data_IF_121409789824
#
_entry.id   IF_121409789824
#
_cell.length_a   1.000
_cell.length_b   1.000
_cell.length_c   1.000
_cell.angle_alpha   90.00
_cell.angle_beta   90.00
_cell.angle_gamma   90.00
#
_symmetry.space_group_name_H-M   'P 1'
#
loop_
_entity.id
_entity.type
_entity.pdbx_description
1 polymer ?
#
# COMPACT_ATOMS: atom_id res chain seq x y z
N UNK A 1 1.86 -0.79 -0.22
CA UNK A 1 1.63 -2.51 0.47
C UNK A 1 1.63 -3.53 -0.91
N UNK A 2 1.16 -2.52 -2.14
CA UNK A 2 1.82 -3.59 -3.25
C UNK A 2 0.16 -4.61 -3.78
N UNK A 3 -0.74 -4.30 -2.87
CA UNK A 3 -1.57 -5.78 -2.50
C UNK A 3 -2.47 -5.39 -3.95
N UNK A 4 -2.45 -6.84 -4.74
CA UNK A 4 -3.35 -6.82 -5.86
C UNK A 4 -5.05 -7.43 -5.47
N UNK A 5 -5.60 -6.50 -4.82
CA UNK A 5 -7.07 -6.34 -4.23
C UNK A 5 -8.45 -6.79 -5.01
N UNK A 6 -9.06 -7.85 -5.19
CA UNK A 6 -10.39 -8.36 -6.92
C UNK A 6 -11.09 -7.42 -6.10
N UNK A 7 -11.42 -7.12 -6.77
CA UNK A 7 -13.00 -6.35 -7.00
C UNK A 7 -13.78 -6.68 -7.72
N UNK A 8 -15.63 -6.63 -7.10
CA UNK A 8 -16.50 -7.98 -8.24
C UNK A 8 -17.25 -6.13 -9.06
N UNK A 9 -17.67 -5.84 -10.03
CA UNK A 9 -18.07 -5.52 -10.45
C UNK A 9 -19.87 -5.84 -11.08
N UNK A 10 -20.69 -5.36 -10.10
CA UNK A 10 -21.83 -5.79 -10.12
C UNK A 10 -23.04 -4.68 -10.78
N UNK A 11 -23.97 -5.96 -11.24
CA UNK A 11 -24.70 -4.52 -11.74
C UNK A 11 -25.33 -3.89 -10.42
N UNK A 12 -26.18 -2.36 -10.69
CA UNK A 12 -26.30 -1.32 -9.95
C UNK A 12 -28.08 -2.61 -8.74
N UNK A 13 -27.54 -2.50 -7.46
CA UNK A 13 -28.39 -3.10 -6.36
C UNK A 13 -28.35 -2.16 -5.39
N UNK A 14 -29.88 -2.13 -4.83
CA UNK A 14 -30.09 -0.99 -3.20
C UNK A 14 -30.42 -1.85 -2.14
N UNK A 15 -29.33 -1.72 -1.60
CA UNK A 15 -29.28 -2.19 -0.22
C UNK A 15 -29.50 -1.20 0.90
N UNK A 16 -30.15 -1.33 1.66
CA UNK A 16 -29.98 -0.28 2.85
C UNK A 16 -30.59 1.49 2.22
N UNK A 17 -30.57 1.40 1.02
CA UNK A 17 -31.00 2.98 0.24
C UNK A 17 -30.07 3.29 -0.31
N UNK A 18 -29.25 2.63 -0.44
CA UNK A 18 -27.52 3.20 -1.06
C UNK A 18 -27.58 2.47 -2.41
N UNK A 19 -27.42 2.60 -3.72
CA UNK A 19 -26.97 2.03 -4.43
C UNK A 19 -25.63 1.20 -4.76
N UNK A 20 -25.25 0.10 -4.78
CA UNK A 20 -24.54 -1.23 -4.95
C UNK A 20 -23.71 -1.35 -6.45
N UNK A 21 -22.75 -0.90 -6.87
CA UNK A 21 -22.34 -0.83 -7.89
C UNK A 21 -21.14 -1.96 -7.62
N UNK A 22 -20.29 -2.16 -6.36
CA UNK A 22 -19.25 -2.42 -6.19
C UNK A 22 -19.57 -3.74 -5.17
N UNK A 23 -18.58 -4.74 -4.87
CA UNK A 23 -18.51 -5.35 -4.06
C UNK A 23 -16.97 -5.86 -3.65
N UNK A 24 -16.10 -5.68 -2.72
CA UNK A 24 -14.83 -6.26 -2.27
C UNK A 24 -15.21 -7.78 -2.45
N UNK A 25 -13.74 -8.69 -3.18
CA UNK A 25 -13.70 -10.07 -2.78
C UNK A 25 -12.66 -10.16 -2.17
N UNK A 26 -12.57 -11.41 -1.16
CA UNK A 26 -11.55 -11.57 -0.19
C UNK A 26 -9.21 -11.75 -1.21
N UNK A 27 -9.57 -12.69 -1.82
CA UNK A 27 -8.17 -13.00 -2.43
C UNK A 27 -8.50 -14.32 -3.53
N UNK A 28 -7.31 -14.08 -4.49
CA UNK A 28 -7.62 -15.34 -5.68
C UNK A 28 -7.93 -17.00 -5.38
N UNK A 29 -7.61 -17.25 -4.12
CA UNK A 29 -7.88 -18.72 -3.20
C UNK A 29 -9.52 -19.08 -2.95
N UNK A 30 -9.93 -17.60 -2.14
CA UNK A 30 -11.39 -17.38 -1.53
C UNK A 30 -12.09 -17.55 -2.96
N UNK A 31 -11.66 -16.75 -3.68
CA UNK A 31 -12.58 -16.65 -5.02
C UNK A 31 -12.64 -17.92 -5.56
N UNK A 32 -11.56 -18.86 -5.60
CA UNK A 32 -11.43 -19.98 -6.33
C UNK A 32 -12.65 -20.91 -5.63
N UNK A 33 -12.22 -21.16 -4.18
CA UNK A 33 -13.13 -21.87 -3.23
C UNK A 33 -14.12 -22.22 -3.38
N UNK A 34 -14.50 -20.91 -3.01
CA UNK A 34 -16.03 -20.32 -3.65
C UNK A 34 -16.68 -20.56 -4.73
N UNK A 35 -16.35 -20.91 -5.77
CA UNK A 35 -16.60 -21.21 -7.18
C UNK A 35 -16.88 -19.85 -7.98
N UNK A 36 -17.04 -18.63 -7.72
CA UNK A 36 -17.11 -17.49 -8.25
C UNK A 36 -17.11 -17.53 -9.56
N UNK A 37 -17.74 -16.85 -10.67
CA UNK A 37 -17.35 -17.09 -11.98
C UNK A 37 -18.16 -15.34 -12.50
N UNK A 38 -17.47 -15.25 -13.67
CA UNK A 38 -18.09 -13.85 -13.85
C UNK A 38 -19.63 -13.95 -14.93
N UNK A 39 -20.52 -13.28 -14.47
CA UNK A 39 -21.90 -13.60 -15.09
C UNK A 39 -22.79 -14.31 -13.82
N UNK A 40 -21.75 -14.83 -13.09
CA UNK A 40 -22.75 -15.37 -11.64
C UNK A 40 -23.84 -14.36 -11.18
N UNK A 41 -25.04 -14.48 -10.73
CA UNK A 41 -25.84 -13.98 -9.66
C UNK A 41 -25.23 -14.33 -8.17
N UNK A 42 -25.19 -13.20 -7.38
CA UNK A 42 -24.18 -13.40 -6.57
C UNK A 42 -25.03 -12.77 -4.86
N UNK A 43 -24.86 -12.97 -3.90
CA UNK A 43 -25.40 -12.72 -2.58
C UNK A 43 -24.52 -11.40 -2.02
N UNK A 44 -24.17 -10.70 -1.46
CA UNK A 44 -23.97 -9.40 -1.39
C UNK A 44 -24.32 -8.66 -0.25
N UNK A 45 -23.43 -8.71 0.87
CA UNK A 45 -23.76 -8.23 2.16
C UNK A 45 -22.91 -6.73 2.20
N UNK A 46 -23.86 -6.19 3.34
CA UNK A 46 -23.35 -5.27 3.39
C UNK A 46 -24.05 -4.66 5.02
N UNK A 47 -23.21 -4.28 5.88
CA UNK A 47 -23.41 -3.47 7.11
C UNK A 47 -23.22 -2.50 7.18
N UNK A 48 -24.15 -1.91 7.46
CA UNK A 48 -23.72 -0.07 7.81
C UNK A 48 -23.10 0.32 6.47
N UNK A 49 -22.49 1.19 7.14
CA UNK A 49 -21.46 1.93 6.40
C UNK A 49 -20.21 1.38 5.99
N UNK A 50 -19.85 -0.16 6.42
CA UNK A 50 -18.97 -0.95 6.06
C UNK A 50 -18.80 -1.24 4.44
N UNK A 51 -17.98 -1.36 3.94
CA UNK A 51 -17.40 -1.85 2.23
C UNK A 51 -18.46 -3.46 2.29
N UNK A 52 -19.15 -3.13 0.88
CA UNK A 52 -20.12 -4.30 0.30
C UNK A 52 -19.05 -5.62 0.05
N UNK A 53 -19.47 -6.35 0.31
CA UNK A 53 -18.96 -7.95 -0.19
C UNK A 53 -19.78 -8.92 -0.59
N UNK A 54 -19.25 -9.85 -1.70
CA UNK A 54 -19.34 -10.77 -2.03
C UNK A 54 -19.67 -11.88 -1.39
N UNK A 55 -20.37 -12.62 -0.89
CA UNK A 55 -20.60 -13.91 -0.03
C UNK A 55 -20.73 -15.22 -1.29
N UNK A 56 -21.33 -15.34 -1.67
CA UNK A 56 -21.48 -16.17 -2.46
C UNK A 56 -21.74 -16.30 -3.66
N UNK A 57 -21.65 -17.56 -4.61
CA UNK A 57 -22.34 -17.27 -5.95
C UNK A 57 -24.28 -18.10 -6.01
N UNK A 58 -24.96 -17.38 -6.24
CA UNK A 58 -26.14 -18.44 -6.65
C UNK A 58 -26.75 -19.57 -7.54
N UNK A 59 -25.54 -20.52 -7.09
CA UNK A 59 -25.43 -21.22 -8.19
C UNK A 59 -26.32 -21.96 -9.02
N UNK A 60 -27.30 -22.28 -8.09
CA UNK A 60 -28.71 -22.90 -8.87
C UNK A 60 -29.25 -21.62 -10.32
N UNK A 61 -28.58 -21.04 -10.04
CA UNK A 61 -29.49 -19.26 -11.10
C UNK A 61 -28.72 -19.71 -12.26
N UNK A 62 -27.18 -19.95 -12.37
CA UNK A 62 -26.59 -20.41 -13.65
C UNK A 62 -26.89 -20.46 -14.81
N UNK A 63 -26.95 -20.25 -15.79
CA UNK A 63 -26.93 -20.28 -17.12
C UNK A 63 -26.34 -21.68 -18.13
N UNK A 64 -24.65 -21.51 -17.41
CA UNK A 64 -24.00 -22.05 -18.61
C UNK A 64 -23.10 -21.50 -19.21
N UNK A 65 -23.24 -20.23 -19.07
CA UNK A 65 -22.78 -18.87 -19.50
C UNK A 65 -21.30 -18.29 -19.44
N UNK A 66 -21.64 -18.50 -17.60
CA UNK A 66 -20.70 -17.79 -17.00
C UNK A 66 -19.18 -18.17 -16.65
N UNK A 67 -18.28 -17.14 -17.00
CA UNK A 67 -16.92 -17.69 -17.44
C UNK A 67 -16.17 -17.61 -16.26
N UNK A 68 -14.83 -18.37 -16.21
CA UNK A 68 -14.17 -18.59 -14.72
C UNK A 68 -13.75 -17.24 -14.82
N UNK A 69 -13.11 -16.40 -13.40
CA UNK A 69 -12.62 -15.40 -13.03
C UNK A 69 -10.85 -16.21 -13.41
N UNK A 70 -10.35 -15.54 -14.58
CA UNK A 70 -8.96 -15.48 -14.90
C UNK A 70 -8.38 -14.65 -14.22
N UNK A 71 -7.62 -14.76 -12.87
CA UNK A 71 -6.19 -13.97 -12.35
C UNK A 71 -5.17 -13.22 -13.37
N UNK A 72 -4.83 -11.70 -13.18
CA UNK A 72 -3.73 -11.62 -14.07
C UNK A 72 -3.00 -12.03 -13.70
N UNK A 73 -1.85 -12.57 -14.76
CA UNK A 73 -0.22 -13.02 -14.47
C UNK A 73 0.87 -11.74 -14.30
N UNK A 74 0.32 -10.86 -14.69
CA UNK A 74 1.33 -9.37 -14.23
C UNK A 74 0.38 -8.29 -13.77
N UNK A 75 1.17 -7.68 -12.82
CA UNK A 75 0.54 -6.35 -12.16
C UNK A 75 -0.47 -5.60 -13.45
N UNK A 76 -1.49 -5.52 -12.78
CA UNK A 76 -2.83 -4.76 -13.89
C UNK A 76 -2.17 -3.19 -13.82
N UNK A 77 -1.25 -2.80 -12.87
CA UNK A 77 -0.63 -1.15 -12.69
C UNK A 77 0.04 -0.92 -13.58
N UNK A 78 1.32 -1.91 -13.12
CA UNK A 78 2.67 -1.29 -13.36
C UNK A 78 3.14 -2.44 -14.83
N UNK A 79 2.49 -3.50 -15.02
CA UNK A 79 3.38 -4.66 -15.64
C UNK A 79 4.17 -5.58 -15.14
N UNK A 80 4.69 -5.62 -13.82
CA UNK A 80 5.65 -6.31 -12.94
C UNK A 80 5.02 -7.70 -12.61
N UNK A 81 5.61 -8.70 -11.99
CA UNK A 81 5.57 -9.92 -11.73
C UNK A 81 4.62 -9.71 -10.58
N UNK A 82 4.14 -10.80 -10.00
CA UNK A 82 3.01 -10.60 -8.66
C UNK A 82 3.49 -11.99 -7.89
N UNK A 83 3.74 -11.60 -6.42
CA UNK A 83 4.09 -12.29 -5.89
C UNK A 83 3.07 -12.98 -5.26
N UNK A 84 2.82 -14.27 -5.25
CA UNK A 84 1.37 -15.24 -4.96
C UNK A 84 2.06 -16.40 -3.97
N UNK A 85 2.96 -16.21 -3.46
CA UNK A 85 3.81 -16.86 -2.14
C UNK A 85 2.95 -17.07 -1.12
N UNK A 86 1.75 -15.89 -0.66
CA UNK A 86 0.67 -15.86 -0.17
C UNK A 86 -0.57 -15.65 -0.62
N UNK A 87 -1.97 -16.02 0.07
CA UNK A 87 -3.11 -15.93 -0.51
C UNK A 87 -3.48 -13.96 -0.57
N UNK A 88 -2.64 -13.43 -0.44
CA UNK A 88 -3.17 -11.84 -0.70
C UNK A 88 -1.80 -11.81 -1.71
N UNK A 89 -1.92 -11.81 -2.74
CA UNK A 89 -1.26 -11.49 -4.09
C UNK A 89 -0.81 -9.95 -4.12
N UNK A 90 0.52 -9.31 -4.52
CA UNK A 90 1.27 -8.38 -4.54
C UNK A 90 1.92 -8.02 -5.83
N UNK A 91 1.91 -6.98 -6.03
CA UNK A 91 3.41 -6.72 -7.37
C UNK A 91 4.58 -6.82 -6.25
N UNK A 92 5.38 -7.36 -7.45
CA UNK A 92 6.72 -7.56 -7.08
C UNK A 92 7.64 -6.26 -6.87
N UNK A 93 7.44 -5.34 -7.91
CA UNK A 93 7.68 -4.41 -7.29
C UNK A 93 7.29 -3.48 -5.64
N UNK A 94 6.46 -4.10 -5.51
CA UNK A 94 6.17 -3.64 -3.55
C UNK A 94 5.18 -2.43 -3.70
N UNK A 95 6.02 -1.65 -2.87
CA UNK A 95 5.33 -0.84 -2.77
C UNK A 95 6.12 0.54 -3.86
N UNK A 96 7.00 0.94 -4.28
CA UNK A 96 7.42 1.42 -5.90
C UNK A 96 6.26 1.47 -7.08
N UNK A 97 5.78 0.20 -6.80
CA UNK A 97 3.72 -0.24 -7.62
C UNK A 97 3.07 1.00 -7.06
N UNK A 98 3.03 1.48 -6.10
CA UNK A 98 2.18 2.74 -5.46
C UNK A 98 3.01 3.60 -4.73
N UNK A 99 4.10 4.75 -5.74
CA UNK A 99 5.22 5.22 -5.58
C UNK A 99 4.50 6.10 -4.77
N UNK A 100 3.12 7.16 -4.89
CA UNK A 100 2.28 8.53 -4.44
C UNK A 100 2.02 7.77 -3.31
N UNK A 101 1.17 6.57 -2.80
CA UNK A 101 0.55 6.45 -1.89
C UNK A 101 1.67 5.71 -0.79
N UNK A 102 2.78 5.77 -1.05
CA UNK A 102 4.12 5.46 -0.22
C UNK A 102 4.79 6.25 0.10
N UNK A 103 4.87 7.17 -0.90
CA UNK A 103 5.40 8.90 -0.69
C UNK A 103 4.87 9.45 0.51
N UNK A 104 3.20 9.76 0.13
CA UNK A 104 2.36 10.29 1.29
C UNK A 104 2.62 9.76 2.25
N UNK A 105 2.58 8.20 2.70
CA UNK A 105 2.69 7.25 3.60
C UNK A 105 4.13 8.02 4.74
N UNK A 106 4.95 7.97 3.95
CA UNK A 106 6.33 8.68 4.51
C UNK A 106 6.35 9.70 4.79
N UNK A 107 5.56 10.62 3.91
CA UNK A 107 5.27 12.09 4.85
C UNK A 107 4.44 12.23 5.88
N UNK A 108 3.88 11.48 6.68
CA UNK A 108 3.16 11.40 7.38
C UNK A 108 3.31 11.76 8.83
N UNK A 109 2.77 12.44 9.71
CA UNK A 109 3.18 12.78 10.93
C UNK A 109 3.39 11.92 11.99
N UNK A 110 3.25 10.74 11.56
CA UNK A 110 3.95 9.28 12.41
C UNK A 110 5.17 8.63 11.88
N UNK A 111 5.85 9.14 10.91
CA UNK A 111 7.04 8.78 9.57
C UNK A 111 7.37 9.74 9.85
N UNK A 112 7.71 10.91 8.84
CA UNK A 112 8.89 11.60 8.69
C UNK A 112 8.61 13.16 9.09
N UNK A 113 7.09 13.23 9.51
CA UNK A 113 6.53 14.07 9.49
C UNK A 113 6.84 15.19 8.94
N UNK A 114 6.49 15.49 7.49
CA UNK A 114 7.29 16.30 6.41
C UNK A 114 5.58 17.46 5.82
N UNK A 115 5.30 18.54 6.66
CA UNK A 115 4.87 19.11 6.22
C UNK A 115 4.89 20.20 5.02
N UNK A 116 3.57 19.94 4.40
CA UNK A 116 3.42 20.50 3.11
C UNK A 116 3.65 19.58 1.92
N UNK A 117 4.64 18.26 2.50
CA UNK A 117 4.14 17.34 1.56
C UNK A 117 2.83 16.27 1.95
N UNK A 118 1.77 17.49 1.09
CA UNK A 118 0.46 16.55 1.19
C UNK A 118 0.18 15.61 -0.34
N UNK A 119 -0.82 14.65 -0.30
CA UNK A 119 -1.06 14.03 -1.42
C UNK A 119 -0.68 14.57 -2.88
N UNK A 120 -1.46 16.22 -3.41
CA UNK A 120 -1.44 16.62 -4.27
C UNK A 120 -0.40 16.84 -5.11
N UNK A 121 1.00 17.27 -4.07
CA UNK A 121 2.06 17.56 -4.12
C UNK A 121 2.55 16.48 -4.54
N UNK A 122 2.83 15.20 -3.43
CA UNK A 122 3.66 14.04 -4.39
C UNK A 122 2.88 13.37 -5.56
N UNK A 123 1.61 13.53 -5.62
CA UNK A 123 1.72 13.75 -7.96
C UNK A 123 2.24 14.66 -8.29
N UNK A 124 2.03 15.71 -8.49
CA UNK A 124 2.75 17.04 -8.68
C UNK A 124 4.34 16.23 -8.92
N UNK A 125 4.97 15.90 -8.27
CA UNK A 125 6.46 15.50 -7.50
C UNK A 125 6.66 14.46 -8.86
N UNK A 126 5.68 13.43 -8.68
CA UNK A 126 6.27 12.30 -9.38
C UNK A 126 5.75 12.04 -10.80
N UNK A 127 4.38 13.35 -11.26
CA UNK A 127 4.50 13.37 -12.51
C UNK A 127 5.42 14.62 -13.26
N UNK A 128 6.35 15.25 -12.31
CA UNK A 128 7.26 16.11 -13.09
C UNK A 128 8.11 14.98 -13.40
N UNK A 129 8.69 13.80 -12.40
CA UNK A 129 9.59 12.87 -13.02
C UNK A 129 10.57 13.20 -12.01
N UNK A 130 10.40 14.57 -10.92
CA UNK A 130 11.64 14.38 -10.36
C UNK A 130 11.58 13.38 -8.82
N UNK A 131 10.66 13.15 -8.68
CA UNK A 131 10.72 11.71 -7.39
C UNK A 131 10.42 10.74 -8.02
N UNK A 132 11.14 9.46 -8.24
CA UNK A 132 10.75 8.26 -8.21
C UNK A 132 10.85 7.20 -7.75
N UNK A 133 11.77 7.72 -6.12
CA UNK A 133 11.82 7.10 -4.92
C UNK A 133 11.45 7.93 -3.78
N UNK A 134 11.80 7.10 -2.47
CA UNK A 134 12.07 8.21 -1.34
C UNK A 134 13.10 8.73 -1.08
N UNK A 135 14.07 8.46 -1.50
CA UNK A 135 15.43 9.27 -1.29
C UNK A 135 15.55 10.64 -2.12
N UNK A 136 14.65 10.48 -3.13
CA UNK A 136 14.69 11.87 -4.50
C UNK A 136 13.77 13.15 -3.40
N UNK A 137 13.11 12.71 -2.85
CA UNK A 137 12.70 13.73 -1.87
C UNK A 137 13.63 14.81 -1.15
N UNK A 138 14.84 14.41 -1.06
CA UNK A 138 15.75 14.94 -0.31
C UNK A 138 16.99 15.43 -1.09
N UNK A 139 17.00 15.22 -2.15
CA UNK A 139 17.58 15.72 -3.50
C UNK A 139 17.21 16.75 -3.98
N UNK A 140 15.61 16.89 -3.73
CA UNK A 140 14.97 18.36 -4.21
C UNK A 140 15.31 19.63 -4.23
N UNK A 141 15.63 20.44 -5.19
CA UNK A 141 16.55 21.68 -5.50
C UNK A 141 15.13 22.50 -5.75
N UNK A 142 15.28 24.38 -5.22
CA UNK A 142 14.34 24.85 -4.67
C UNK A 142 13.81 25.83 -6.11
N UNK A 143 14.44 25.42 -7.43
CA UNK A 143 13.86 25.83 -8.75
C UNK A 143 13.14 24.98 -9.23
N UNK A 144 13.03 23.23 -8.70
CA UNK A 144 12.23 22.53 -9.33
C UNK A 144 10.90 22.58 -8.63
N UNK A 145 10.99 22.68 -7.82
CA UNK A 145 10.05 23.40 -6.68
C UNK A 145 9.10 24.57 -6.99
N UNK A 146 9.93 25.59 -7.65
CA UNK A 146 9.08 26.62 -7.83
C UNK A 146 8.52 26.74 -9.06
N UNK A 147 8.98 25.80 -9.98
CA UNK A 147 8.07 25.21 -11.14
C UNK A 147 7.13 24.76 -11.48
N UNK A 148 6.58 24.10 -10.02
CA UNK A 148 5.39 23.50 -9.76
C UNK A 148 4.22 24.12 -9.68
N UNK A 149 2.82 24.10 -10.45
CA UNK A 149 1.58 24.71 -10.00
C UNK A 149 1.27 24.54 -8.92
N UNK A 150 0.88 26.43 -8.15
CA UNK A 150 0.86 26.33 -6.94
C UNK A 150 2.08 26.79 -6.14
N UNK A 151 3.22 26.50 -6.44
CA UNK A 151 4.33 26.79 -5.47
C UNK A 151 4.66 28.12 -5.33
N UNK A 152 4.48 28.51 -4.06
CA UNK A 152 5.50 30.25 -3.78
C UNK A 152 6.42 30.20 -3.31
N UNK A 153 7.82 30.90 -3.67
CA UNK A 153 8.34 31.37 -2.51
C UNK A 153 8.47 30.77 -1.07
N UNK A 154 7.36 30.75 -0.33
CA UNK A 154 7.06 30.69 1.26
C UNK A 154 6.69 29.55 1.11
N UNK A 155 6.04 28.62 0.07
CA UNK A 155 6.05 27.06 0.04
C UNK A 155 7.29 26.32 0.09
N UNK A 156 7.89 26.67 -0.70
CA UNK A 156 8.91 26.33 -1.36
C UNK A 156 10.07 25.80 -0.49
N UNK A 157 10.00 27.19 0.89
CA UNK A 157 10.70 27.45 1.25
C UNK A 157 10.39 26.83 2.87
N UNK A 158 9.26 26.16 3.47
CA UNK A 158 8.67 25.56 3.81
C UNK A 158 8.90 24.03 3.70
N UNK A 159 8.91 23.85 2.17
CA UNK A 159 9.49 22.09 2.13
C UNK A 159 10.38 21.88 2.23
N UNK A 160 11.04 22.75 2.13
CA UNK A 160 13.08 22.69 1.91
C UNK A 160 12.70 22.27 3.56
N UNK A 161 12.80 23.14 4.45
CA UNK A 161 12.65 23.21 5.76
C UNK A 161 12.11 22.25 6.60
N UNK A 162 10.64 21.38 5.95
CA UNK A 162 11.09 20.59 6.63
C UNK A 162 11.22 19.00 6.06
N UNK A 163 11.76 18.88 4.79
CA UNK A 163 12.61 18.03 4.16
C UNK A 163 13.88 17.96 5.06
N UNK A 164 14.74 19.18 5.38
CA UNK A 164 15.48 19.12 5.91
C UNK A 164 15.74 18.72 7.74
N UNK A 165 14.51 18.93 8.33
CA UNK A 165 14.22 18.55 9.42
C UNK A 165 13.86 17.02 9.43
N UNK A 166 12.98 16.89 8.38
CA UNK A 166 12.97 15.20 8.27
C UNK A 166 14.14 14.02 8.09
N UNK A 167 15.24 14.33 7.69
CA UNK A 167 16.58 14.11 7.68
C UNK A 167 17.20 13.66 9.13
N UNK A 168 16.50 14.45 10.69
CA UNK A 168 16.87 14.23 11.51
C UNK A 168 15.72 13.29 12.42
N UNK A 169 15.07 12.84 11.54
CA UNK A 169 13.53 12.25 12.15
C UNK A 169 14.89 10.31 13.19
N UNK A 170 14.29 10.25 13.97
CA UNK A 170 14.92 9.31 14.87
C UNK A 170 15.08 7.76 14.21
N UNK A 171 15.79 6.50 13.78
CA UNK A 171 15.50 5.43 13.38
C UNK A 171 13.91 4.96 13.19
N UNK A 172 13.63 4.91 14.40
CA UNK A 172 12.25 4.77 14.22
C UNK A 172 11.24 4.91 13.14
N UNK A 173 11.23 6.35 13.11
CA UNK A 173 10.68 6.93 12.13
C UNK A 173 10.90 6.84 10.72
N UNK A 174 12.08 6.71 10.52
CA UNK A 174 12.74 6.50 9.34
C UNK A 174 12.34 5.40 8.77
N UNK A 175 12.44 4.06 9.56
CA UNK A 175 12.02 3.02 9.53
C UNK A 175 10.90 2.34 9.01
N UNK A 176 9.54 3.85 9.46
CA UNK A 176 8.35 3.20 9.84
C UNK A 176 8.01 3.82 8.61
N UNK A 177 8.93 4.89 7.99
CA UNK A 177 8.96 5.84 6.53
C UNK A 177 8.58 4.80 5.31
N UNK A 178 9.89 3.72 5.89
CA UNK A 178 10.61 3.14 4.70
C UNK A 178 9.06 2.12 4.56
N UNK A 179 8.13 1.93 5.33
CA UNK A 179 7.29 0.96 5.26
C UNK A 179 7.30 -0.58 4.89
N UNK A 180 8.50 -1.19 5.40
CA UNK A 180 8.96 -2.11 5.58
C UNK A 180 7.59 -2.99 6.16
N UNK A 181 7.30 -4.62 5.49
CA UNK A 181 5.94 -5.33 5.26
C UNK A 181 5.91 -6.09 7.17
N UNK A 182 4.59 -5.61 7.71
CA UNK A 182 4.16 -5.78 8.77
C UNK A 182 5.20 -5.18 9.94
N UNK A 183 6.06 -4.05 9.52
CA UNK A 183 6.73 -3.31 10.90
C UNK A 183 6.18 -1.75 10.94
N UNK A 184 4.74 -1.88 11.65
CA UNK A 184 3.93 -0.52 11.68
C UNK A 184 4.92 0.16 12.91
N UNK A 185 4.00 1.29 13.18
CA UNK A 185 4.26 2.38 13.82
C UNK A 185 5.49 1.37 15.02
N UNK A 186 4.38 0.90 15.83
CA UNK A 186 5.07 0.35 17.43
C UNK A 186 6.12 -0.82 16.84
N UNK A 187 5.71 -1.76 16.31
CA UNK A 187 7.17 -2.55 15.65
C UNK A 187 8.33 -1.56 15.07
N UNK A 188 8.15 -0.58 14.27
CA UNK A 188 9.22 -0.12 13.96
C UNK A 188 10.11 0.52 15.24
N UNK A 189 9.63 0.88 15.85
CA UNK A 189 10.14 1.52 17.00
C UNK A 189 10.90 0.58 18.26
N UNK A 190 10.46 -0.75 17.95
CA UNK A 190 10.80 -1.88 18.89
C UNK A 190 12.34 -2.41 17.70
N UNK A 191 12.01 -2.95 16.67
CA UNK A 191 13.05 -2.95 15.96
C UNK A 191 14.44 -2.07 15.89
N UNK A 192 14.09 -0.67 15.56
CA UNK A 192 14.67 0.54 16.05
C UNK A 192 15.77 0.86 17.62
N UNK A 193 14.83 0.42 18.46
CA UNK A 193 15.54 0.24 19.78
C UNK A 193 16.32 -1.12 19.99
N UNK A 194 16.40 -2.39 19.42
CA UNK A 194 16.84 -3.45 19.63
C UNK A 194 18.33 -3.21 18.65
N UNK A 195 18.06 -2.70 17.23
CA UNK A 195 19.32 -3.24 16.96
C UNK A 195 19.84 -1.60 16.66
N UNK A 196 19.56 -0.48 17.18
CA UNK A 196 20.30 1.08 17.58
C UNK A 196 20.17 1.89 16.35
N UNK A 197 21.30 1.20 15.30
CA UNK A 197 21.74 1.47 13.85
C UNK A 197 20.69 1.06 12.44
N UNK A 198 20.88 1.58 11.31
CA UNK A 198 20.37 0.83 10.52
C UNK A 198 21.15 -0.08 9.84
N UNK A 199 22.81 -0.32 10.11
CA UNK A 199 23.65 -0.72 9.74
C UNK A 199 23.09 -2.60 10.50
N UNK A 200 23.15 -2.82 11.66
CA UNK A 200 22.62 -3.62 12.35
C UNK A 200 21.65 -4.02 11.86
N UNK A 201 20.58 -3.34 11.46
CA UNK A 201 19.58 -4.21 10.87
C UNK A 201 19.50 -4.50 9.62
N UNK A 202 20.21 -4.22 8.68
CA UNK A 202 20.75 -4.36 7.54
C UNK A 202 21.69 -5.80 7.34
N UNK A 203 21.86 -5.70 8.44
CA UNK A 203 23.08 -7.15 8.75
C UNK A 203 22.27 -8.15 9.49
N UNK A 204 20.96 -8.20 9.90
CA UNK A 204 20.21 -8.79 10.47
C UNK A 204 19.81 -10.15 9.89
N UNK A 205 19.62 -11.59 9.99
CA UNK A 205 19.29 -12.43 9.86
C UNK A 205 17.71 -12.70 10.42
N UNK A 206 17.00 -13.89 9.91
CA UNK A 206 15.85 -13.85 10.43
C UNK A 206 15.70 -14.40 12.17
N UNK A 207 16.90 -15.18 12.35
CA UNK A 207 16.87 -15.72 14.21
C UNK A 207 17.21 -14.74 14.93
N UNK A 208 18.32 -13.24 14.39
CA UNK A 208 18.28 -11.99 14.85
C UNK A 208 16.85 -11.20 14.88
N UNK A 209 16.00 -11.53 13.99
CA UNK A 209 14.90 -10.91 13.54
C UNK A 209 13.95 -10.66 15.02
N UNK A 210 13.81 -12.53 15.22
CA UNK A 210 13.34 -13.09 15.99
C UNK A 210 13.17 -12.56 17.87
N UNK A 211 14.35 -11.80 17.57
CA UNK A 211 14.84 -11.56 18.97
C UNK A 211 14.06 -9.87 19.71
N UNK A 212 13.39 -9.30 18.73
CA UNK A 212 13.03 -8.13 18.71
C UNK A 212 11.65 -8.53 19.13
N UNK A 213 10.92 -8.01 20.34
CA UNK A 213 9.73 -8.29 21.08
C UNK A 213 8.47 -8.22 20.09
N UNK A 214 7.46 -9.60 19.89
CA UNK A 214 6.32 -9.61 19.22
C UNK A 214 7.07 -9.65 17.44
N UNK A 215 8.24 -10.04 17.12
CA UNK A 215 8.71 -10.53 16.14
C UNK A 215 8.78 -12.36 16.31
N UNK A 216 7.96 -13.54 15.94
CA UNK A 216 8.06 -14.75 15.47
C UNK A 216 8.73 -15.12 14.19
N UNK A 217 8.63 -16.62 14.29
CA UNK A 217 9.10 -17.29 13.07
C UNK A 217 8.76 -17.03 11.55
N UNK A 218 7.76 -16.88 11.88
CA UNK A 218 6.49 -16.39 10.57
C UNK A 218 6.87 -14.84 10.29
N UNK A 219 7.22 -14.44 11.02
CA UNK A 219 7.14 -12.77 10.03
C UNK A 219 8.15 -12.46 10.46
N UNK A 220 9.52 -12.68 10.81
CA UNK A 220 11.28 -12.26 10.76
C UNK A 220 11.42 -12.58 9.09
N UNK A 221 11.16 -14.01 8.67
CA UNK A 221 11.48 -13.86 6.93
C UNK A 221 11.22 -12.86 6.42
N UNK A 222 9.91 -11.74 5.99
CA UNK A 222 8.95 -11.16 6.13
C UNK A 222 10.02 -9.67 5.91
N UNK A 223 10.83 -9.44 6.81
CA UNK A 223 11.34 -8.36 6.96
C UNK A 223 12.73 -8.44 6.62
N UNK A 224 13.41 -9.52 6.53
CA UNK A 224 15.04 -9.57 6.40
C UNK A 224 15.10 -9.68 4.31
#
# INVERSE_FOLDING_TARGET
>A
TGIVAPRGVLEPVVIEGSTITYATLHNPADITRRGLRLGDHVMVHRAGDVIPRIEAPVAHLRTGEERPIVFPEACPRCGSDIDTSEERWRCAQGRNCHLVASLAYAAGRDQLDIEGLGTTRVVQLVEAGLVADLADLFTLRREQLLALERMGETSTDNLLAALATAREQPLSRVLCALGVRGTGRSMSRRIARYFTTMDHIRAADAEAMQRVDGIGVEKAPSIV
#
